data_IF_811143242097
#
_entry.id   IF_811143242097
#
_cell.length_a   1.000
_cell.length_b   1.000
_cell.length_c   1.000
_cell.angle_alpha   90.00
_cell.angle_beta   90.00
_cell.angle_gamma   90.00
#
_symmetry.space_group_name_H-M   'P 1'
#
loop_
_entity.id
_entity.type
_entity.pdbx_description
1 polymer ?
#
# COMPACT_ATOMS: atom_id res chain seq x y z
N UNK A 1 -2.08 6.93 11.75
CA UNK A 1 -1.98 7.66 11.11
C UNK A 1 -1.12 8.31 10.71
N UNK A 2 -0.27 8.88 9.72
CA UNK A 2 0.46 9.37 9.02
C UNK A 2 2.13 9.24 10.46
N UNK A 3 2.10 9.16 11.77
CA UNK A 3 3.32 9.26 12.56
C UNK A 3 3.39 8.10 12.71
N UNK A 4 2.39 7.17 12.75
CA UNK A 4 2.38 5.55 13.26
C UNK A 4 3.29 4.76 12.09
N UNK A 5 3.85 5.29 10.99
CA UNK A 5 4.27 4.74 10.01
C UNK A 5 5.98 4.84 10.55
N UNK A 6 6.39 5.79 11.63
CA UNK A 6 7.65 5.29 11.98
C UNK A 6 7.92 4.35 12.90
N UNK A 7 6.84 3.63 13.37
CA UNK A 7 6.75 2.74 14.21
C UNK A 7 6.67 1.38 13.53
N UNK A 8 6.48 1.38 12.23
CA UNK A 8 6.54 0.05 11.39
C UNK A 8 7.65 -0.31 11.36
N UNK A 9 8.10 -1.83 11.34
CA UNK A 9 8.80 -2.92 10.78
C UNK A 9 9.01 -3.65 9.92
N UNK A 10 8.22 -4.05 9.26
CA UNK A 10 7.72 -3.78 7.98
C UNK A 10 7.06 -2.91 7.01
N UNK A 11 7.35 -2.44 6.24
CA UNK A 11 6.94 -2.00 5.18
C UNK A 11 6.60 -2.50 3.13
N UNK A 12 5.43 -2.49 3.14
CA UNK A 12 5.37 -2.88 1.37
C UNK A 12 4.43 -2.11 0.36
N UNK A 13 5.10 -1.95 0.07
CA UNK A 13 4.67 -0.38 -1.14
C UNK A 13 4.78 -1.24 -2.27
N UNK A 14 3.43 -0.54 -2.85
CA UNK A 14 2.67 -1.54 -4.22
C UNK A 14 2.25 -0.12 -5.45
N UNK A 15 3.24 -0.38 -6.54
CA UNK A 15 2.97 0.68 -7.46
C UNK A 15 2.87 2.18 -7.04
N UNK A 16 3.73 2.23 -5.87
CA UNK A 16 3.75 3.64 -5.41
C UNK A 16 5.16 4.33 -5.48
N UNK A 17 5.56 5.88 -5.86
CA UNK A 17 6.97 6.64 -5.71
C UNK A 17 6.26 7.22 -4.58
N UNK A 18 6.81 6.85 -2.97
CA UNK A 18 6.51 8.01 -2.20
C UNK A 18 7.32 9.35 -2.15
N UNK A 19 8.57 9.23 -2.45
CA UNK A 19 9.57 10.53 -2.78
C UNK A 19 9.05 11.31 -3.85
N UNK A 20 7.93 10.86 -4.45
CA UNK A 20 7.61 11.93 -5.53
C UNK A 20 6.07 12.39 -4.82
N UNK A 21 5.44 11.34 -4.89
CA UNK A 21 3.81 11.28 -4.31
C UNK A 21 3.56 12.07 -3.35
N UNK A 22 4.09 11.57 -2.23
CA UNK A 22 3.95 12.14 -0.72
C UNK A 22 5.54 12.72 0.09
N UNK A 23 6.16 13.18 0.00
CA UNK A 23 7.63 13.51 0.69
C UNK A 23 7.38 13.50 1.59
N UNK A 24 6.83 13.82 2.35
CA UNK A 24 6.62 13.85 4.18
C UNK A 24 6.42 12.66 4.78
N UNK A 25 5.59 11.41 3.88
CA UNK A 25 5.27 10.41 4.14
C UNK A 25 6.64 9.55 4.07
N UNK A 26 7.36 9.63 2.57
CA UNK A 26 8.96 9.54 2.35
C UNK A 26 9.86 9.24 3.53
N UNK A 27 9.99 10.51 4.46
CA UNK A 27 10.76 11.24 5.49
C UNK A 27 10.49 10.26 6.84
N UNK A 28 8.87 9.81 6.57
CA UNK A 28 8.46 8.84 7.73
C UNK A 28 9.31 7.66 7.79
N UNK A 29 8.66 7.17 6.49
CA UNK A 29 9.45 5.82 5.69
C UNK A 29 10.51 5.81 6.38
N UNK A 30 11.81 6.98 6.08
CA UNK A 30 12.83 7.04 6.38
C UNK A 30 13.77 6.57 7.57
N UNK A 31 12.77 7.46 8.46
CA UNK A 31 12.99 7.22 9.88
C UNK A 31 12.15 6.07 10.30
N UNK A 32 11.34 5.83 10.24
CA UNK A 32 11.22 3.97 10.27
C UNK A 32 12.53 3.30 9.81
N UNK A 33 12.73 2.78 8.52
CA UNK A 33 13.93 2.49 8.08
C UNK A 33 15.21 2.44 9.12
N UNK A 34 15.70 4.08 9.57
CA UNK A 34 16.97 4.33 10.33
C UNK A 34 16.67 4.10 12.01
N UNK A 35 15.69 4.20 12.09
CA UNK A 35 15.59 3.91 13.57
C UNK A 35 15.15 2.92 14.08
N UNK A 36 14.29 2.09 13.21
CA UNK A 36 13.40 0.50 13.43
C UNK A 36 14.37 -0.34 13.05
N UNK A 37 14.96 0.03 11.86
CA UNK A 37 15.53 -1.08 10.93
C UNK A 37 13.97 -1.63 10.04
N UNK A 38 13.27 -0.92 10.04
CA UNK A 38 12.69 -1.57 8.94
C UNK A 38 12.38 -2.23 7.96
N UNK A 39 11.83 -3.29 6.98
CA UNK A 39 12.09 -3.88 6.17
C UNK A 39 11.24 -3.09 5.25
N UNK A 40 11.44 -3.13 4.12
CA UNK A 40 11.03 -2.52 2.90
C UNK A 40 11.15 -3.00 1.65
N UNK A 41 9.78 -3.33 1.14
CA UNK A 41 9.56 -4.46 0.05
C UNK A 41 8.82 -3.33 -1.02
N UNK A 42 9.42 -3.46 -2.33
CA UNK A 42 8.53 -2.79 -3.41
C UNK A 42 8.18 -3.53 -4.69
N UNK A 43 6.76 -3.30 -4.67
CA UNK A 43 6.47 -3.83 -5.98
C UNK A 43 5.82 -2.90 -7.08
N UNK A 44 6.72 -2.96 -8.33
CA UNK A 44 6.64 -2.21 -9.07
C UNK A 44 7.91 -1.85 -9.76
N UNK A 45 7.84 -0.61 -10.61
CA UNK A 45 9.60 -0.27 -11.29
C UNK A 45 10.54 0.07 -9.97
N UNK A 46 11.53 -0.13 -10.65
CA UNK A 46 12.71 0.20 -9.71
C UNK A 46 12.63 1.76 -9.35
N UNK A 47 12.92 2.42 -8.22
CA UNK A 47 12.99 3.95 -7.76
C UNK A 47 14.04 3.83 -6.78
N UNK A 48 14.77 5.38 -7.03
CA UNK A 48 15.56 6.02 -6.02
C UNK A 48 14.72 6.21 -4.81
N UNK A 49 14.86 5.39 -4.04
CA UNK A 49 14.17 5.95 -2.65
C UNK A 49 15.41 6.62 -1.92
N UNK A 50 15.30 7.33 -1.02
CA UNK A 50 16.16 7.60 -0.01
C UNK A 50 16.58 7.15 1.12
N UNK A 51 16.56 5.30 1.05
CA UNK A 51 16.59 4.40 2.02
C UNK A 51 16.94 2.87 0.82
N UNK A 52 17.59 1.79 1.64
CA UNK A 52 17.45 1.13 1.09
C UNK A 52 16.15 -0.38 0.95
N UNK A 53 15.69 -0.56 0.12
CA UNK A 53 14.49 -1.79 -0.10
C UNK A 53 14.83 -2.60 -0.80
N UNK A 54 13.95 -3.50 -0.31
CA UNK A 54 14.14 -5.11 -1.63
C UNK A 54 13.09 -4.67 -2.40
N UNK A 55 13.39 -4.85 -3.83
CA UNK A 55 12.81 -4.91 -5.21
C UNK A 55 12.30 -5.96 -5.64
N UNK A 56 10.57 -6.58 -5.07
CA UNK A 56 10.59 -7.81 -4.96
C UNK A 56 9.84 -8.35 -6.48
N UNK A 57 9.30 -7.20 -7.25
CA UNK A 57 9.14 -7.35 -8.78
C UNK A 57 8.65 -6.02 -9.49
N UNK A 58 9.13 -5.79 -10.81
CA UNK A 58 8.39 -4.87 -11.42
C UNK A 58 6.71 -5.68 -11.71
N UNK A 59 6.14 -6.49 -12.16
CA UNK A 59 5.36 -6.67 -12.20
C UNK A 59 4.34 -6.87 -11.01
N UNK A 60 3.05 -6.06 -10.89
CA UNK A 60 1.73 -5.61 -9.93
C UNK A 60 1.28 -7.92 -9.58
N UNK A 61 1.38 -8.06 -10.65
CA UNK A 61 0.92 -10.16 -10.53
C UNK A 61 1.85 -10.30 -9.42
N UNK A 62 3.27 -10.90 -9.07
CA UNK A 62 3.68 -10.72 -8.15
C UNK A 62 3.04 -11.06 -6.55
N UNK A 63 1.80 -9.67 -6.77
CA UNK A 63 1.06 -9.87 -5.40
C UNK A 63 0.32 -11.26 -5.34
N UNK A 64 0.03 -11.40 -6.13
CA UNK A 64 -0.69 -12.59 -5.85
C UNK A 64 0.25 -13.55 -5.28
N UNK A 65 1.83 -14.21 -5.76
CA UNK A 65 2.79 -14.53 -5.11
C UNK A 65 2.89 -14.65 -3.56
N UNK A 66 2.68 -13.32 -3.50
CA UNK A 66 2.77 -12.58 -2.11
C UNK A 66 1.64 -13.16 -1.24
N UNK A 67 0.73 -13.17 -1.71
CA UNK A 67 -1.07 -13.59 -1.06
C UNK A 67 -0.90 -15.21 -0.87
N UNK A 68 -0.11 -15.77 -1.77
CA UNK A 68 -0.25 -17.17 -1.62
C UNK A 68 0.99 -18.08 -0.81
N UNK A 69 1.68 -16.82 -0.16
CA UNK A 69 3.09 -17.26 0.59
C UNK A 69 4.27 -17.82 -0.42
N UNK A 70 4.36 -17.72 -1.36
CA UNK A 70 5.31 -18.16 -2.24
C UNK A 70 6.60 -17.17 -2.23
N UNK A 71 6.71 -16.06 -1.39
CA UNK A 71 7.57 -15.11 -1.57
C UNK A 71 8.57 -15.23 -0.18
N UNK A 72 9.77 -14.46 0.05
CA UNK A 72 10.46 -14.92 1.05
C UNK A 72 10.59 -13.88 1.94
N UNK A 73 9.46 -12.10 1.21
CA UNK A 73 8.86 -11.55 2.04
C UNK A 73 8.16 -11.63 2.89
N UNK A 74 7.13 -12.67 2.36
CA UNK A 74 6.36 -12.83 3.52
C UNK A 74 6.52 -13.12 4.80
N UNK A 75 7.79 -14.15 4.57
CA UNK A 75 8.30 -14.47 6.35
C UNK A 75 8.71 -12.70 6.90
N UNK A 76 9.22 -11.84 6.64
CA UNK A 76 9.51 -10.50 6.60
C UNK A 76 8.23 -9.87 7.05
N UNK A 77 7.12 -10.00 6.89
CA UNK A 77 5.70 -9.47 6.78
C UNK A 77 4.86 -10.24 8.46
N UNK A 78 5.44 -11.65 7.79
CA UNK A 78 4.85 -12.33 9.07
C UNK A 78 4.96 -12.38 10.07
N UNK A 79 6.47 -12.07 10.19
CA UNK A 79 7.01 -11.93 11.95
C UNK A 79 7.49 -10.26 12.53
N UNK A 80 6.47 -9.35 11.26
CA UNK A 80 6.56 -7.89 12.14
C UNK A 80 5.49 -7.71 13.20
N UNK A 81 5.87 -6.89 13.49
CA UNK A 81 4.82 -6.38 14.84
C UNK A 81 3.45 -5.48 14.21
N UNK A 82 4.23 -4.77 13.64
CA UNK A 82 3.54 -3.25 12.80
C UNK A 82 3.89 -2.98 11.44
N UNK A 83 3.06 -3.96 10.51
CA UNK A 83 3.14 -4.24 9.21
C UNK A 83 2.62 -3.40 8.61
N UNK A 84 2.92 -2.50 7.51
CA UNK A 84 2.10 -2.07 6.91
C UNK A 84 1.96 -1.92 5.17
N UNK A 85 1.11 -1.89 4.32
CA UNK A 85 1.30 -2.25 2.90
C UNK A 85 0.36 -0.90 2.63
N UNK A 86 1.06 -0.42 1.66
CA UNK A 86 0.99 1.30 1.26
C UNK A 86 0.82 1.11 -0.40
N UNK A 87 -0.06 1.41 -1.00
CA UNK A 87 -0.83 1.42 -2.78
C UNK A 87 -0.85 2.27 -2.97
N UNK A 88 -0.23 2.62 -4.04
CA UNK A 88 -0.19 3.68 -5.14
C UNK A 88 -1.68 4.01 -5.73
N UNK A 89 -2.21 5.17 -6.02
CA UNK A 89 -3.60 5.33 -6.75
C UNK A 89 -3.60 5.05 -8.05
N UNK A 90 -2.18 5.23 -8.94
CA UNK A 90 -2.11 4.82 -9.99
C UNK A 90 -1.90 3.00 -10.29
N UNK A 91 -1.93 2.47 -9.64
CA UNK A 91 -2.16 0.90 -9.49
C UNK A 91 -3.43 0.64 -10.06
N UNK A 92 -4.12 1.78 -8.38
CA UNK A 92 -5.92 1.19 -8.72
C UNK A 92 -6.19 1.52 -9.16
N UNK A 93 -5.89 2.77 -10.23
CA UNK A 93 -6.50 3.42 -11.77
C UNK A 93 -6.34 2.65 -12.94
N UNK A 94 -5.39 1.76 -12.58
CA UNK A 94 -5.07 0.21 -13.87
C UNK A 94 -6.36 -0.48 -14.34
N UNK A 95 -6.39 -0.93 -15.25
CA UNK A 95 -7.80 -1.85 -15.40
C UNK A 95 -7.42 -3.41 -14.35
N UNK A 96 -6.54 -3.57 -13.98
CA UNK A 96 -6.05 -4.63 -12.37
C UNK A 96 -6.57 -4.09 -10.86
N UNK A 97 -6.85 -3.04 -11.19
CA UNK A 97 -7.32 -1.75 -9.88
C UNK A 97 -7.55 -2.93 -8.95
N UNK A 98 -8.98 -3.28 -9.24
CA UNK A 98 -9.51 -3.54 -8.23
C UNK A 98 -9.64 -5.21 -7.63
N UNK A 99 -8.73 -6.04 -8.66
CA UNK A 99 -8.40 -7.21 -8.49
C UNK A 99 -6.53 -7.20 -7.64
N UNK A 100 -5.74 -5.54 -7.66
CA UNK A 100 -4.46 -5.47 -6.89
C UNK A 100 -5.32 -4.95 -5.34
N UNK A 101 -6.26 -4.20 -5.29
CA UNK A 101 -7.00 -3.85 -4.25
C UNK A 101 -7.57 -5.26 -3.37
N UNK A 102 -8.59 -6.16 -3.84
CA UNK A 102 -8.74 -6.77 -3.27
C UNK A 102 -7.74 -8.15 -2.85
N UNK A 103 -6.68 -8.30 -3.58
CA UNK A 103 -5.59 -9.19 -3.53
C UNK A 103 -4.79 -8.46 -1.75
N UNK A 104 -4.76 -7.09 -2.29
CA UNK A 104 -3.39 -6.19 -1.06
C UNK A 104 -4.51 -5.99 0.26
N UNK A 105 -5.97 -5.85 0.01
CA UNK A 105 -6.93 -6.31 1.26
C UNK A 105 -6.38 -7.64 2.22
N UNK A 106 -7.07 -8.67 1.00
CA UNK A 106 -6.90 -10.28 1.80
C UNK A 106 -5.48 -10.30 2.63
N UNK A 107 -4.50 -9.85 1.82
CA UNK A 107 -2.81 -10.19 2.31
C UNK A 107 -2.84 -8.78 3.97
N UNK A 108 -3.58 -7.47 3.77
CA UNK A 108 -3.55 -7.20 4.95
C UNK A 108 -4.03 -8.16 6.13
N UNK A 109 -5.88 -8.24 6.10
CA UNK A 109 -6.01 -8.82 6.70
C UNK A 109 -5.03 -10.44 7.38
N UNK A 110 -4.37 -10.93 6.76
CA UNK A 110 -3.88 -12.00 6.95
C UNK A 110 -2.41 -11.54 7.90
N UNK A 111 -1.86 -10.54 7.74
CA UNK A 111 -0.95 -10.04 8.24
C UNK A 111 -1.03 -9.35 9.73
N UNK A 112 -2.24 -8.56 9.68
CA UNK A 112 -2.89 -7.96 10.68
C UNK A 112 -2.60 -8.68 11.87
N UNK A 113 -1.66 -8.13 13.01
CA UNK A 113 -2.05 -8.24 14.27
C UNK A 113 -2.70 -8.26 15.82
N UNK A 114 -2.90 -6.79 15.12
CA UNK A 114 -3.88 -6.06 16.20
C UNK A 114 -5.05 -5.49 15.47
N UNK A 115 -6.44 -5.93 15.89
CA UNK A 115 -7.57 -5.16 15.28
C UNK A 115 -7.85 -3.85 14.91
N UNK A 116 -7.32 -3.69 15.83
CA UNK A 116 -7.84 -1.99 16.22
C UNK A 116 -6.84 -1.30 14.75
N UNK A 117 -5.48 -1.97 14.03
CA UNK A 117 -5.11 -1.29 13.20
C UNK A 117 -5.15 -1.87 11.80
N UNK A 118 -5.60 -0.97 10.82
CA UNK A 118 -5.67 -1.92 9.30
C UNK A 118 -3.92 -1.75 9.01
N UNK A 119 -3.22 -2.47 8.60
CA UNK A 119 -2.51 -2.26 7.61
C UNK A 119 -2.44 -1.92 6.37
N UNK A 120 -3.28 -2.04 5.71
CA UNK A 120 -3.88 -1.06 4.46
C UNK A 120 -3.92 0.16 3.98
N UNK A 121 -3.10 1.02 3.45
CA UNK A 121 -3.30 2.00 3.18
C UNK A 121 -3.19 2.47 1.62
N UNK A 122 -3.65 3.03 1.17
CA UNK A 122 -3.99 4.18 -0.08
C UNK A 122 -3.29 5.22 -0.03
N UNK A 123 -2.48 5.49 -0.97
CA UNK A 123 -1.89 6.95 -0.94
C UNK A 123 -2.68 8.01 -2.25
N UNK A 124 -3.57 8.62 -1.59
CA UNK A 124 -4.23 9.37 -2.95
C UNK A 124 -3.45 10.58 -2.92
N UNK A 125 -3.64 10.98 -4.36
CA UNK A 125 -2.93 12.12 -4.84
C UNK A 125 -3.74 13.10 -4.99
N UNK A 126 -4.92 13.20 -4.88
CA UNK A 126 -5.93 13.98 -4.74
C UNK A 126 -6.52 14.87 -3.24
N UNK A 127 -5.67 15.94 -2.87
CA UNK A 127 -6.39 16.71 -2.09
C UNK A 127 -8.01 16.63 -1.55
N UNK A 128 -8.28 16.29 -0.32
CA UNK A 128 -9.39 16.52 -0.01
C UNK A 128 -10.35 15.04 -0.22
N UNK A 129 -9.50 14.44 -0.96
CA UNK A 129 -10.57 12.95 -1.76
C UNK A 129 -10.83 12.17 -0.23
N UNK A 130 -9.99 11.86 0.68
CA UNK A 130 -10.16 11.23 1.84
C UNK A 130 -10.94 11.74 2.55
N UNK A 131 -11.18 12.90 3.15
CA UNK A 131 -11.79 13.84 3.47
C UNK A 131 -13.52 14.11 2.96
N UNK A 132 -14.00 13.77 1.83
CA UNK A 132 -15.04 13.80 1.17
C UNK A 132 -15.58 12.55 1.58
N UNK A 133 -14.89 11.04 0.76
CA UNK A 133 -15.52 9.72 1.61
C UNK A 133 -15.44 9.62 2.79
N UNK A 134 -15.15 10.59 3.86
CA UNK A 134 -14.92 9.99 5.71
C UNK A 134 -16.35 10.78 5.59
N UNK A 135 -17.05 12.17 4.76
CA UNK A 135 -18.56 12.58 5.23
C UNK A 135 -19.34 11.67 4.09
N UNK A 136 -18.86 11.32 3.22
CA UNK A 136 -19.87 10.77 2.09
C UNK A 136 -20.16 11.50 1.46
N UNK A 137 -19.33 12.57 1.05
CA UNK A 137 -19.62 13.29 -0.38
C UNK A 137 -19.14 13.02 -1.75
N UNK A 138 -19.42 11.75 -1.95
CA UNK A 138 -19.24 11.19 -3.12
C UNK A 138 -20.12 11.27 -4.02
N UNK A 139 -21.04 10.95 -5.16
CA UNK A 139 -21.79 10.96 -6.52
C UNK A 139 -22.02 8.71 -6.25
N UNK A 140 -23.23 8.67 -5.63
CA UNK A 140 -23.26 7.59 -5.79
C UNK A 140 -23.89 6.98 -7.13
N UNK A 141 -23.03 6.82 -7.99
CA UNK A 141 -23.55 6.33 -9.24
C UNK A 141 -24.43 4.99 -9.61
N UNK A 142 -25.31 6.10 -9.55
CA UNK A 142 -26.62 5.36 -9.78
C UNK A 142 -26.39 4.57 -11.35
N UNK A 143 -26.11 3.00 -11.41
CA UNK A 143 -25.67 2.32 -11.95
C UNK A 143 -26.59 2.73 -13.30
N UNK A 144 -26.45 3.57 -14.52
CA UNK A 144 -27.47 4.04 -15.61
C UNK A 144 -26.70 2.99 -16.49
N UNK A 145 -27.90 2.45 -16.32
CA UNK A 145 -28.04 0.95 -17.35
C UNK A 145 -27.80 1.57 -19.17
N UNK A 146 -25.99 1.56 -19.13
CA UNK A 146 -26.28 1.96 -20.68
C UNK A 146 -26.51 1.12 -21.36
N UNK A 147 -27.10 0.14 -21.93
CA UNK A 147 -27.97 -1.17 -22.39
C UNK A 147 -29.14 -0.40 -23.16
N UNK A 148 -29.59 0.93 -22.93
CA UNK A 148 -30.51 1.73 -23.78
C UNK A 148 -29.95 2.57 -24.40
N UNK A 149 -29.08 2.74 -25.61
CA UNK A 149 -28.77 3.05 -26.48
C UNK A 149 -28.01 2.63 -27.91
#
# INVERSE_FOLDING_TARGET
TIQEVENADAILLIGSNPRWEAAVLNARIRKAYIDNNCKIGLIGPKLDLTYNYQHLSESLDYLNELSNNNSDFNKVLDKAKNPLIIVGTSSINSNFGTSILETSAMLAKKIQKNKDINPLNILHQDISRVGALEINFYNKYVENDYSKQ
#
